data_IF_969787410186
#
_entry.id   IF_969787410186
#
_cell.length_a   1.000
_cell.length_b   1.000
_cell.length_c   1.000
_cell.angle_alpha   90.00
_cell.angle_beta   90.00
_cell.angle_gamma   90.00
#
_symmetry.space_group_name_H-M   'P 1'
#
loop_
_entity.id
_entity.type
_entity.pdbx_description
1 polymer ?
#
# COMPACT_ATOMS: atom_id res chain seq x y z
N UNK A 1 -12.60 4.40 -4.46
CA UNK A 1 -11.62 4.45 -4.55
C UNK A 1 -10.43 4.18 -3.36
N UNK A 2 -10.87 5.04 -2.44
CA UNK A 2 -9.88 5.13 -1.03
C UNK A 2 -10.13 3.92 -0.29
N UNK A 3 -11.07 3.18 -0.19
CA UNK A 3 -11.38 1.64 0.79
C UNK A 3 -10.72 0.47 0.11
N UNK A 4 -10.61 0.74 -1.00
CA UNK A 4 -9.75 -0.21 -1.74
C UNK A 4 -8.38 0.12 -1.04
N UNK A 5 -7.85 1.09 -0.65
CA UNK A 5 -6.41 1.31 -1.26
C UNK A 5 -6.10 1.02 0.55
N UNK A 6 -7.01 1.58 1.28
CA UNK A 6 -7.05 1.08 2.83
C UNK A 6 -7.38 -0.73 2.91
N UNK A 7 -7.55 -1.23 2.57
CA UNK A 7 -7.72 -2.87 2.08
C UNK A 7 -5.94 -3.17 1.84
N UNK A 8 -5.51 -2.61 0.39
CA UNK A 8 -4.26 -3.40 -0.12
C UNK A 8 -3.18 -2.38 0.83
N UNK A 9 -3.19 -1.43 1.49
CA UNK A 9 -2.52 -1.00 2.18
C UNK A 9 -2.22 -1.78 3.49
N UNK A 10 -2.87 -2.27 4.34
CA UNK A 10 -3.29 -3.12 5.28
C UNK A 10 -2.80 -4.81 5.09
N UNK A 11 -2.56 -5.24 3.79
CA UNK A 11 -2.46 -6.45 3.03
C UNK A 11 -0.90 -6.48 3.13
N UNK A 12 -0.18 -5.21 2.33
CA UNK A 12 1.11 -5.04 2.37
C UNK A 12 1.48 -4.64 3.62
N UNK A 13 1.27 -4.50 4.57
CA UNK A 13 2.05 -3.89 6.02
C UNK A 13 1.97 -5.55 6.55
N UNK A 14 0.78 -6.23 6.48
CA UNK A 14 0.63 -7.45 7.38
C UNK A 14 1.88 -8.67 6.66
N UNK A 15 1.87 -8.63 5.32
CA UNK A 15 2.90 -9.60 4.68
C UNK A 15 4.90 -9.09 4.71
N UNK A 16 4.76 -7.39 5.05
CA UNK A 16 5.82 -7.75 5.76
C UNK A 16 6.20 -7.80 6.93
N UNK A 17 4.99 -8.01 8.01
CA UNK A 17 5.23 -8.20 9.64
C UNK A 17 5.33 -9.88 9.66
N UNK A 18 4.71 -10.13 8.74
CA UNK A 18 4.57 -11.59 8.43
C UNK A 18 6.33 -12.39 7.53
N UNK A 19 6.46 -11.57 6.83
CA UNK A 19 8.26 -12.11 6.36
C UNK A 19 9.12 -11.82 7.39
N UNK A 20 9.20 -10.77 8.28
CA UNK A 20 10.00 -10.81 9.40
C UNK A 20 9.66 -11.83 10.11
N UNK A 21 8.09 -12.13 10.79
CA UNK A 21 8.42 -12.84 11.77
C UNK A 21 8.90 -14.07 11.30
N UNK A 22 8.81 -14.59 9.94
CA UNK A 22 9.19 -15.66 9.41
C UNK A 22 10.99 -16.01 9.23
N UNK A 23 11.14 -14.69 9.26
CA UNK A 23 12.53 -14.85 9.30
C UNK A 23 13.26 -14.76 10.45
N UNK A 24 12.67 -14.35 11.79
CA UNK A 24 12.96 -15.06 12.74
C UNK A 24 12.82 -16.18 13.46
N UNK A 25 11.64 -16.98 12.99
CA UNK A 25 11.33 -18.26 12.78
C UNK A 25 12.44 -19.12 12.61
N UNK A 26 13.30 -18.65 10.74
CA UNK A 26 13.66 -19.03 9.86
C UNK A 26 14.87 -19.52 11.11
N UNK A 27 15.47 -18.52 11.64
CA UNK A 27 16.87 -18.69 12.04
C UNK A 27 16.96 -19.33 13.56
N UNK A 28 15.28 -19.32 14.18
CA UNK A 28 15.34 -20.56 15.50
C UNK A 28 14.94 -21.65 14.55
N UNK A 29 14.43 -22.07 13.94
CA UNK A 29 14.74 -23.52 13.68
C UNK A 29 15.88 -23.95 12.50
N UNK A 30 16.59 -23.04 11.83
CA UNK A 30 17.92 -23.47 11.66
C UNK A 30 18.87 -23.80 12.76
N UNK A 31 18.85 -23.19 13.95
CA UNK A 31 19.26 -22.94 15.26
C UNK A 31 19.11 -24.55 15.79
N UNK A 32 18.22 -24.85 15.38
CA UNK A 32 17.50 -26.37 16.14
C UNK A 32 17.92 -27.93 15.34
N UNK A 33 18.64 -27.03 14.22
CA UNK A 33 18.74 -28.61 13.18
C UNK A 33 20.08 -29.20 14.15
N UNK A 34 20.25 -30.54 13.29
CA UNK A 34 20.80 -31.31 13.58
C UNK A 34 22.22 -30.93 13.43
N UNK A 35 23.59 -30.66 13.84
CA UNK A 35 24.56 -30.00 13.93
C UNK A 35 25.46 -30.45 12.48
N UNK A 36 25.27 -31.73 11.44
CA UNK A 36 25.41 -32.27 10.16
C UNK A 36 24.89 -31.81 9.33
N UNK A 37 23.74 -31.13 9.52
CA UNK A 37 22.43 -30.54 8.66
C UNK A 37 23.02 -29.07 8.34
N UNK A 38 23.40 -29.09 6.86
CA UNK A 38 23.78 -28.02 6.12
C UNK A 38 23.30 -27.79 4.32
N UNK A 39 23.86 -26.87 3.98
CA UNK A 39 23.27 -26.46 2.82
C UNK A 39 23.53 -28.22 2.20
N UNK A 40 22.47 -29.15 1.61
CA UNK A 40 23.14 -30.28 0.79
C UNK A 40 21.92 -31.40 1.19
N UNK A 41 21.54 -31.36 2.65
CA UNK A 41 21.53 -32.52 3.19
C UNK A 41 19.89 -31.92 3.72
N UNK A 42 18.99 -33.54 3.30
CA UNK A 42 18.00 -32.93 3.33
C UNK A 42 17.27 -32.32 4.83
N UNK A 43 17.71 -32.89 5.75
CA UNK A 43 17.11 -32.39 7.12
C UNK A 43 17.47 -30.43 7.15
N UNK A 44 18.33 -30.13 6.48
CA UNK A 44 18.17 -28.40 5.81
C UNK A 44 17.44 -28.13 5.19
N UNK A 45 17.52 -28.57 3.79
CA UNK A 45 17.12 -28.41 2.10
C UNK A 45 15.53 -28.27 2.82
N UNK A 46 15.09 -29.50 3.29
CA UNK A 46 13.71 -29.53 3.65
C UNK A 46 13.09 -28.33 4.09
N UNK A 47 13.91 -28.00 5.44
CA UNK A 47 13.60 -26.96 6.44
C UNK A 47 13.23 -25.60 5.34
N UNK A 48 14.76 -25.64 4.54
CA UNK A 48 14.29 -24.29 3.85
C UNK A 48 13.09 -24.24 3.06
N UNK A 49 12.89 -25.55 2.30
CA UNK A 49 11.85 -25.50 1.23
C UNK A 49 10.55 -25.04 2.22
N UNK A 50 10.26 -25.61 3.08
CA UNK A 50 9.07 -25.13 3.96
C UNK A 50 8.91 -24.23 4.19
N UNK A 51 10.34 -23.12 5.05
CA UNK A 51 10.04 -21.26 4.67
C UNK A 51 10.28 -20.60 3.76
N UNK A 52 10.60 -21.30 2.50
CA UNK A 52 10.19 -20.60 1.47
C UNK A 52 8.76 -20.48 0.78
N UNK A 53 8.25 -21.85 1.03
CA UNK A 53 6.70 -21.82 0.58
C UNK A 53 6.35 -21.13 1.49
N UNK A 54 6.58 -21.04 2.48
CA UNK A 54 5.22 -20.09 3.42
C UNK A 54 5.44 -18.66 2.85
N UNK A 55 6.97 -18.14 2.69
CA UNK A 55 7.43 -16.68 2.41
C UNK A 55 6.88 -16.74 1.43
N UNK A 56 6.44 -17.36 0.01
CA UNK A 56 6.46 -17.38 -1.07
C UNK A 56 4.72 -16.76 -1.37
N UNK A 57 3.92 -17.41 -0.34
CA UNK A 57 2.54 -16.31 -0.01
C UNK A 57 2.60 -14.99 0.32
N UNK A 58 3.07 -14.63 0.69
CA UNK A 58 3.18 -13.06 1.62
C UNK A 58 3.85 -12.58 0.28
N UNK A 59 5.05 -12.86 -0.28
CA UNK A 59 5.84 -12.00 -1.37
C UNK A 59 4.73 -11.96 -2.72
N UNK A 60 3.79 -13.36 -2.98
CA UNK A 60 2.76 -13.26 -3.76
C UNK A 60 1.96 -11.63 -3.26
N UNK A 61 1.18 -11.65 -2.32
CA UNK A 61 0.40 -11.00 -1.89
C UNK A 61 1.08 -9.28 -2.12
N UNK A 62 2.43 -9.03 -2.16
CA UNK A 62 3.13 -7.96 -2.42
C UNK A 62 3.09 -7.52 -3.88
N UNK A 63 3.55 -8.91 -4.52
CA UNK A 63 3.69 -8.90 -5.96
C UNK A 63 1.52 -8.65 -6.71
N UNK A 64 0.75 -8.41 -6.19
CA UNK A 64 -0.65 -8.31 -6.57
C UNK A 64 -0.89 -7.13 -5.61
N UNK A 65 -0.66 -6.60 -4.67
CA UNK A 65 -0.68 -5.29 -4.16
C UNK A 65 -0.30 -4.18 -4.22
N UNK A 66 1.10 -4.07 -4.62
CA UNK A 66 2.02 -3.28 -4.37
C UNK A 66 1.89 -2.29 -5.72
N UNK A 67 0.90 -1.82 -6.44
CA UNK A 67 0.69 -1.58 -7.44
C UNK A 67 -0.24 0.03 -6.66
N UNK A 68 -0.58 -0.46 -5.79
CA UNK A 68 -1.74 0.58 -4.84
C UNK A 68 -0.30 1.82 -4.50
N UNK A 69 0.82 1.47 -4.05
CA UNK A 69 1.05 2.79 -3.89
C UNK A 69 1.72 3.77 -4.88
N UNK A 70 1.74 3.05 -5.86
CA UNK A 70 2.08 3.70 -6.95
C UNK A 70 0.58 4.60 -7.34
N UNK A 71 -0.45 3.93 -7.12
CA UNK A 71 -1.72 5.03 -7.07
C UNK A 71 -2.09 5.82 -6.45
N UNK A 72 -1.23 6.16 -5.04
CA UNK A 72 -1.70 7.18 -4.40
C UNK A 72 -0.79 8.31 -4.77
N UNK A 73 0.06 7.70 -4.57
CA UNK A 73 1.48 8.47 -5.27
C UNK A 73 0.89 9.30 -6.64
N UNK A 74 0.55 8.72 -7.34
CA UNK A 74 0.04 9.52 -8.51
C UNK A 74 -1.12 10.28 -7.99
N UNK A 75 -2.51 9.64 -7.46
CA UNK A 75 -3.29 10.77 -7.02
C UNK A 75 -3.40 11.73 -6.14
N UNK A 76 -1.94 11.92 -5.06
CA UNK A 76 -1.62 12.23 -4.18
C UNK A 76 -1.27 14.14 -4.98
N UNK A 77 -0.64 13.37 -6.13
CA UNK A 77 0.19 15.03 -6.80
C UNK A 77 -0.56 15.76 -7.58
N UNK A 78 -1.75 14.61 -7.88
CA UNK A 78 -3.02 15.34 -8.78
C UNK A 78 -4.01 15.93 -7.82
N UNK A 79 -3.84 15.65 -6.50
CA UNK A 79 -5.04 16.56 -5.62
C UNK A 79 -4.88 18.00 -5.37
N UNK A 80 -5.75 18.81 -5.46
CA UNK A 80 -5.92 20.10 -5.20
C UNK A 80 -4.78 20.36 -4.27
N UNK A 81 -4.29 21.34 -4.35
CA UNK A 81 -3.57 21.88 -3.02
C UNK A 81 -4.68 22.49 -1.68
N UNK A 82 -4.00 22.26 -0.34
CA UNK A 82 -5.50 22.71 0.41
C UNK A 82 -5.35 23.89 0.66
N UNK A 83 -4.27 24.55 0.20
CA UNK A 83 -3.69 25.65 0.15
C UNK A 83 -4.19 27.04 -1.23
N UNK A 84 -4.43 26.34 -1.93
CA UNK A 84 -4.98 26.74 -3.05
C UNK A 84 -6.24 27.90 -2.91
N UNK A 85 -6.09 29.27 -3.37
CA UNK A 85 -7.41 30.12 -2.95
C UNK A 85 -8.57 30.10 -3.84
N UNK A 86 -9.26 29.71 -2.89
CA UNK A 86 -10.27 29.77 -3.60
C UNK A 86 -11.13 30.48 -4.86
N UNK A 87 -11.33 30.08 -5.85
CA UNK A 87 -12.02 30.59 -7.01
C UNK A 87 -12.77 32.01 -6.69
N UNK A 88 -12.14 33.34 -6.60
CA UNK A 88 -12.55 34.52 -6.22
C UNK A 88 -13.80 34.38 -7.38
N UNK A 89 -15.06 34.30 -7.41
CA UNK A 89 -16.05 34.25 -8.35
C UNK A 89 -16.37 35.87 -8.35
N UNK A 90 -15.94 36.45 -9.49
CA UNK A 90 -16.17 37.50 -9.96
C UNK A 90 -17.29 37.56 -9.75
N UNK A 91 -17.91 38.47 -9.17
CA UNK A 91 -19.52 38.76 -9.19
C UNK A 91 -19.48 40.07 -10.73
N UNK A 92 -20.50 39.44 -11.74
CA UNK A 92 -20.70 40.12 -12.80
C UNK A 92 -21.62 41.67 -12.06
N UNK A 93 -21.76 42.12 -12.07
CA UNK A 93 -22.32 43.68 -11.76
C UNK A 93 -23.56 43.69 -12.60
N UNK A 94 -24.80 42.95 -12.57
CA UNK A 94 -25.87 43.06 -13.21
C UNK A 94 -25.84 44.56 -13.28
N UNK A 95 -26.24 45.01 -14.94
CA UNK A 95 -27.07 46.34 -14.54
C UNK A 95 -28.06 46.36 -14.47
N UNK A 96 -28.36 47.28 -13.39
CA UNK A 96 -29.63 47.83 -12.57
C UNK A 96 -30.99 47.60 -13.93
N UNK A 97 -32.32 47.24 -12.98
CA UNK A 97 -33.34 47.52 -14.32
C UNK A 97 -33.65 48.85 -14.37
N UNK A 98 -33.73 49.63 -14.95
CA UNK A 98 -34.84 50.87 -15.24
C UNK A 98 -36.00 50.04 -15.11
N UNK A 99 -36.88 50.71 -14.27
CA UNK A 99 -38.13 50.60 -13.72
C UNK A 99 -38.69 52.09 -14.08
N UNK A 100 -39.64 51.89 -15.63
CA UNK A 100 -40.04 53.25 -15.92
C UNK A 100 -41.69 53.17 -15.84
N UNK A 101 -41.74 53.85 -14.89
CA UNK A 101 -43.24 54.30 -14.53
C UNK A 101 -43.75 54.91 -15.72
N UNK A 102 -44.97 54.75 -16.49
CA UNK A 102 -45.80 56.11 -16.67
C UNK A 102 -46.86 55.49 -16.80
N UNK A 103 -48.11 56.79 -16.48
CA UNK A 103 -49.21 56.77 -16.13
C UNK A 103 -50.03 57.13 -17.71
#
# INVERSE_FOLDING_TARGET
MQTRWVYQLGVLRGAIEKLDALHEEWLRTRDSLPADAKPGTPAFDDALAAHYAECWSYLDDWAIHGHALQEINAAARHAPSPLAPHPTTRATLAAGPTHTVRR
#
